data_IF_026771161553
#
_entry.id   IF_026771161553
#
_cell.length_a   1.000
_cell.length_b   1.000
_cell.length_c   1.000
_cell.angle_alpha   90.00
_cell.angle_beta   90.00
_cell.angle_gamma   90.00
#
_symmetry.space_group_name_H-M   'P 1'
#
loop_
_entity.id
_entity.type
_entity.pdbx_description
1 polymer ?
#
# COMPACT_ATOMS: atom_id res chain seq x y z
N UNK A 1 34.40 -6.66 10.80
CA UNK A 1 34.44 -7.84 10.98
C UNK A 1 32.82 -8.29 9.93
N UNK A 2 32.79 -9.22 9.79
CA UNK A 2 31.27 -10.02 9.19
C UNK A 2 30.78 -10.07 10.07
N UNK A 3 29.36 -9.72 10.25
CA UNK A 3 28.46 -10.77 11.85
C UNK A 3 28.17 -11.58 11.24
N UNK A 4 27.68 -12.48 12.18
CA UNK A 4 27.34 -14.16 12.12
C UNK A 4 26.06 -14.43 13.22
N UNK A 5 24.74 -15.06 12.45
CA UNK A 5 23.74 -14.91 13.30
C UNK A 5 22.65 -14.81 12.70
N UNK A 6 21.84 -14.80 13.30
CA UNK A 6 20.39 -14.44 12.67
C UNK A 6 19.68 -12.98 13.49
N UNK A 7 20.36 -12.25 12.28
CA UNK A 7 20.11 -11.00 12.56
C UNK A 7 18.58 -10.19 12.07
N UNK A 8 17.78 -9.58 12.13
CA UNK A 8 16.82 -9.42 11.48
C UNK A 8 16.28 -8.36 11.48
N UNK A 9 15.53 -7.58 10.36
CA UNK A 9 14.91 -5.99 10.36
C UNK A 9 13.81 -5.78 10.22
N UNK A 10 13.30 -4.80 10.79
CA UNK A 10 11.78 -4.79 11.23
C UNK A 10 11.92 -3.33 10.71
N UNK A 11 10.36 -2.89 10.54
CA UNK A 11 9.96 -1.98 10.54
C UNK A 11 8.64 -0.90 10.71
N UNK A 12 8.77 -0.22 11.45
CA UNK A 12 8.03 0.81 12.17
C UNK A 12 7.06 1.79 11.33
N UNK A 13 6.25 1.63 10.81
CA UNK A 13 5.25 3.04 10.55
C UNK A 13 4.75 3.89 11.30
N UNK A 14 5.31 4.97 11.38
CA UNK A 14 3.96 6.06 12.57
C UNK A 14 3.70 7.03 11.73
N UNK A 15 2.69 8.18 11.83
CA UNK A 15 2.08 9.03 11.81
C UNK A 15 2.23 10.50 13.24
N UNK A 16 2.65 11.63 12.35
CA UNK A 16 2.87 12.27 13.10
C UNK A 16 1.52 13.33 13.17
N UNK A 17 1.04 14.67 13.91
CA UNK A 17 0.31 15.37 14.09
C UNK A 17 -1.46 14.63 13.92
N UNK A 18 -1.53 13.52 14.26
CA UNK A 18 -2.79 12.88 13.86
C UNK A 18 -3.84 13.49 15.05
N UNK A 19 -4.69 13.81 14.62
CA UNK A 19 -6.13 14.95 15.22
C UNK A 19 -7.05 14.02 15.24
N UNK A 20 -8.24 14.57 15.79
CA UNK A 20 -9.78 13.45 15.94
C UNK A 20 -10.51 14.06 16.95
N UNK A 21 -12.01 14.34 16.51
CA UNK A 21 -13.11 14.47 17.09
C UNK A 21 -13.62 13.70 17.90
N UNK A 22 -13.28 12.94 17.74
CA UNK A 22 -13.95 11.18 18.57
C UNK A 22 -13.39 11.89 20.12
N UNK A 23 -14.12 11.66 21.11
CA UNK A 23 -13.66 11.87 22.10
C UNK A 23 -12.52 10.49 23.23
N UNK A 24 -11.98 9.55 22.35
CA UNK A 24 -10.97 9.14 22.44
C UNK A 24 -9.69 9.56 22.29
N UNK A 25 -9.69 10.41 21.43
CA UNK A 25 -8.83 11.40 21.51
C UNK A 25 -8.65 12.62 22.20
N UNK A 26 -9.38 12.44 23.37
CA UNK A 26 -9.19 13.62 24.75
C UNK A 26 -8.06 12.74 25.78
N UNK A 27 -7.54 13.59 26.24
CA UNK A 27 -6.06 12.79 27.27
C UNK A 27 -6.69 13.98 28.77
N UNK A 28 -6.75 12.44 29.69
CA UNK A 28 -6.84 13.23 31.20
C UNK A 28 -5.13 13.64 31.49
N UNK A 29 -5.49 15.01 31.80
CA UNK A 29 -4.26 15.99 32.63
C UNK A 29 -3.85 15.73 34.17
N UNK A 30 -2.62 14.76 34.12
CA UNK A 30 -2.29 15.12 35.69
C UNK A 30 -1.51 15.80 36.18
N UNK A 31 -0.80 16.91 35.05
CA UNK A 31 -0.45 18.76 35.38
C UNK A 31 -1.29 19.34 35.72
N UNK A 32 -2.37 19.55 35.17
CA UNK A 32 -3.54 20.25 35.43
C UNK A 32 -3.61 21.21 36.43
N UNK A 33 -3.23 22.71 36.54
CA UNK A 33 -2.68 23.35 37.41
C UNK A 33 -1.74 23.54 38.12
N UNK A 34 -0.56 23.18 37.49
CA UNK A 34 0.86 23.04 37.81
C UNK A 34 1.10 22.30 39.32
N UNK A 35 0.50 21.55 39.79
CA UNK A 35 0.91 21.35 41.18
C UNK A 35 1.83 20.06 41.12
N UNK A 36 2.07 19.36 39.74
CA UNK A 36 2.79 18.13 39.59
C UNK A 36 4.38 18.84 38.74
N UNK A 37 4.64 19.91 39.09
CA UNK A 37 5.66 21.16 37.93
C UNK A 37 5.05 20.91 36.58
N UNK A 38 6.10 21.61 35.93
CA UNK A 38 6.15 22.55 34.36
C UNK A 38 6.25 20.95 33.40
N UNK A 39 4.97 20.70 32.71
CA UNK A 39 5.09 19.70 31.45
C UNK A 39 5.07 20.63 29.94
N UNK A 40 5.80 21.48 29.97
CA UNK A 40 5.66 22.18 28.41
C UNK A 40 4.39 22.42 27.54
N UNK A 41 3.80 23.09 28.83
CA UNK A 41 1.85 24.08 28.57
C UNK A 41 1.53 22.79 29.17
N UNK A 42 1.39 21.63 29.56
CA UNK A 42 0.12 20.99 29.73
C UNK A 42 -0.27 21.61 31.43
N UNK A 43 0.71 21.63 32.27
CA UNK A 43 0.23 22.46 33.51
C UNK A 43 -0.56 23.59 33.10
N UNK A 44 -1.19 24.05 32.45
CA UNK A 44 -1.83 25.29 32.04
C UNK A 44 -3.11 25.12 31.29
N UNK A 45 -3.29 23.72 30.65
CA UNK A 45 -4.45 22.92 30.54
C UNK A 45 -5.18 22.07 31.37
N UNK A 46 -6.94 22.55 31.43
CA UNK A 46 -7.76 21.51 32.20
C UNK A 46 -7.33 20.03 32.55
N UNK A 47 -8.17 19.67 33.37
CA UNK A 47 -7.95 18.17 33.65
C UNK A 47 -8.24 16.73 32.77
N UNK A 48 -8.92 17.57 31.79
CA UNK A 48 -9.62 16.75 30.77
C UNK A 48 -9.37 17.72 29.22
N UNK A 49 -8.17 17.29 28.82
CA UNK A 49 -8.39 17.88 27.30
C UNK A 49 -9.05 17.18 26.38
N UNK A 50 -9.91 18.41 25.81
CA UNK A 50 -10.66 18.04 24.69
C UNK A 50 -10.34 17.44 23.70
N UNK A 51 -10.58 16.54 22.79
CA UNK A 51 -10.04 15.74 21.43
C UNK A 51 -9.63 17.12 20.36
N UNK A 52 -10.28 18.08 20.60
CA UNK A 52 -10.00 19.54 19.62
C UNK A 52 -8.67 20.11 19.80
N UNK A 53 -8.09 20.08 21.06
CA UNK A 53 -6.70 20.65 21.58
C UNK A 53 -5.63 19.58 21.39
N UNK A 54 -6.17 18.22 21.35
CA UNK A 54 -5.18 17.37 22.13
C UNK A 54 -4.52 16.65 19.83
N UNK A 55 -3.63 16.49 20.00
CA UNK A 55 -2.42 16.69 18.79
C UNK A 55 -1.28 15.50 19.17
N UNK A 56 -1.74 13.82 17.95
CA UNK A 56 -0.11 12.88 18.58
C UNK A 56 0.61 12.88 17.63
N UNK A 57 2.12 12.72 18.55
CA UNK A 57 2.89 12.58 17.70
C UNK A 57 3.36 11.05 17.69
N UNK A 58 4.07 10.41 16.64
CA UNK A 58 4.49 9.05 16.92
C UNK A 58 3.75 7.79 17.03
N UNK A 59 2.67 7.91 16.08
CA UNK A 59 1.26 7.26 16.45
C UNK A 59 1.33 6.37 15.52
N UNK A 60 1.73 4.94 16.09
CA UNK A 60 1.95 3.57 15.28
C UNK A 60 0.65 3.32 14.18
N UNK A 61 1.44 3.02 13.42
CA UNK A 61 -0.07 2.79 12.17
C UNK A 61 0.47 1.24 11.80
N UNK A 62 1.72 0.57 11.73
CA UNK A 62 2.05 -0.56 11.43
C UNK A 62 3.54 -0.88 11.99
N UNK A 63 3.68 -2.63 12.62
CA UNK A 63 4.69 -2.85 12.74
C UNK A 63 5.22 -4.17 11.91
N UNK A 64 6.00 -4.63 11.35
CA UNK A 64 6.75 -5.48 10.66
C UNK A 64 8.07 -5.84 11.41
N UNK A 65 7.85 -7.21 11.64
CA UNK A 65 8.18 -8.04 12.40
C UNK A 65 8.35 -8.06 14.15
N UNK A 66 7.65 -6.89 14.26
CA UNK A 66 7.49 -7.16 15.80
C UNK A 66 8.63 -6.92 16.52
N UNK A 67 8.69 -7.83 17.99
CA UNK A 67 9.91 -7.43 18.73
C UNK A 67 10.72 -8.30 18.12
N UNK A 68 10.93 -9.42 17.41
CA UNK A 68 12.03 -10.59 17.00
C UNK A 68 12.49 -10.09 15.82
N UNK A 69 11.34 -9.14 15.02
CA UNK A 69 12.09 -9.00 13.35
C UNK A 69 11.81 -9.90 12.75
N UNK A 70 11.62 -9.79 11.53
CA UNK A 70 11.47 -10.42 10.13
C UNK A 70 12.05 -11.58 10.30
N UNK A 71 11.78 -13.02 10.62
CA UNK A 71 12.88 -14.05 9.71
C UNK A 71 13.58 -14.37 8.55
N UNK A 72 14.87 -14.12 8.55
CA UNK A 72 14.77 -14.42 6.90
C UNK A 72 15.37 -13.06 6.46
N UNK A 73 15.19 -12.16 6.78
CA UNK A 73 15.11 -10.80 6.07
C UNK A 73 16.59 -9.98 6.06
N UNK A 74 17.50 -10.88 6.39
CA UNK A 74 18.99 -11.32 6.54
C UNK A 74 19.50 -12.65 6.28
N UNK A 75 20.82 -12.52 5.60
CA UNK A 75 21.31 -13.77 5.28
C UNK A 75 21.91 -13.98 6.98
N UNK A 76 21.74 -15.39 6.83
CA UNK A 76 23.16 -15.53 8.62
C UNK A 76 24.61 -15.28 8.21
N UNK A 77 24.85 -14.74 7.37
CA UNK A 77 26.42 -14.24 7.26
C UNK A 77 26.41 -13.13 6.77
N UNK A 78 26.26 -12.24 7.24
CA UNK A 78 26.24 -10.78 6.94
C UNK A 78 27.93 -10.11 6.28
N UNK A 79 28.28 -9.87 4.90
CA UNK A 79 29.75 -9.79 4.72
C UNK A 79 29.71 -8.31 5.08
N UNK A 80 30.88 -7.60 5.44
CA UNK A 80 31.84 -6.45 5.34
C UNK A 80 31.41 -6.13 4.16
N UNK A 81 31.11 -4.53 4.36
CA UNK A 81 31.04 -3.31 2.71
C UNK A 81 29.98 -4.28 2.13
N UNK A 82 29.08 -4.90 2.34
CA UNK A 82 27.62 -5.59 1.61
C UNK A 82 26.41 -4.78 1.87
N UNK A 83 25.91 -4.22 0.97
CA UNK A 83 24.15 -3.60 1.12
C UNK A 83 23.22 -4.69 1.25
N UNK A 84 22.06 -4.82 1.90
CA UNK A 84 20.96 -5.73 1.72
C UNK A 84 20.08 -5.14 2.06
N UNK A 85 18.87 -5.72 1.33
CA UNK A 85 17.82 -4.84 1.41
C UNK A 85 16.49 -5.55 1.24
N UNK A 86 15.75 -5.65 2.35
CA UNK A 86 14.28 -6.39 2.91
C UNK A 86 13.38 -5.45 2.27
N UNK A 87 12.39 -5.61 1.14
CA UNK A 87 10.75 -5.11 1.15
C UNK A 87 10.09 -5.19 2.24
N UNK A 88 9.44 -4.04 2.27
CA UNK A 88 7.77 -4.19 3.13
C UNK A 88 6.82 -3.50 2.25
N UNK A 89 5.50 -3.96 2.28
CA UNK A 89 4.43 -4.01 1.50
C UNK A 89 3.45 -3.59 2.66
N UNK A 90 3.29 -2.41 2.31
CA UNK A 90 1.74 -1.49 3.27
C UNK A 90 0.77 -1.00 2.71
N UNK A 91 -0.39 -1.15 3.07
CA UNK A 91 -1.59 -0.45 2.36
C UNK A 91 -2.16 0.72 3.01
N UNK A 92 -1.82 1.85 2.85
CA UNK A 92 -2.32 2.61 3.79
C UNK A 92 -3.67 2.83 4.19
N UNK A 93 -4.13 2.82 4.88
CA UNK A 93 -5.64 3.11 5.39
C UNK A 93 -6.21 4.29 5.07
N UNK A 94 -7.68 4.70 5.24
CA UNK A 94 -8.11 5.66 4.69
C UNK A 94 -7.83 6.79 6.07
N UNK A 95 -7.58 8.17 5.78
CA UNK A 95 -7.54 9.14 6.90
C UNK A 95 -5.95 9.28 7.55
N UNK A 96 -4.92 8.25 7.04
CA UNK A 96 -3.56 8.49 7.20
C UNK A 96 -3.10 9.83 6.62
N UNK A 97 -2.64 10.50 7.14
CA UNK A 97 -1.80 12.22 6.30
C UNK A 97 -0.27 10.78 5.62
N UNK A 98 -0.12 10.87 4.58
CA UNK A 98 1.23 10.29 3.92
C UNK A 98 2.23 11.14 4.81
N UNK A 99 1.89 12.45 4.19
CA UNK A 99 3.17 13.67 4.49
C UNK A 99 3.34 13.71 5.81
N UNK A 100 2.85 13.05 6.98
CA UNK A 100 3.05 13.09 8.52
C UNK A 100 3.75 11.43 8.53
N UNK A 101 4.10 11.14 7.47
CA UNK A 101 4.15 9.17 7.57
C UNK A 101 5.72 9.52 8.25
N UNK A 102 6.20 8.75 9.23
CA UNK A 102 7.82 8.49 9.18
C UNK A 102 7.67 6.90 9.53
N UNK A 103 9.15 6.43 8.91
CA UNK A 103 9.58 4.93 8.94
C UNK A 103 10.53 5.07 9.80
N UNK A 104 10.65 3.74 10.70
CA UNK A 104 11.70 3.40 12.30
C UNK A 104 12.12 2.12 10.97
N UNK A 105 13.36 2.02 10.27
CA UNK A 105 13.90 0.75 10.30
C UNK A 105 14.68 0.50 11.12
N UNK A 106 14.51 -1.29 11.66
CA UNK A 106 15.27 -2.12 12.49
C UNK A 106 16.04 -2.74 12.12
N UNK A 107 17.14 -2.92 13.07
CA UNK A 107 18.37 -3.79 12.93
C UNK A 107 17.89 -4.71 14.26
N UNK A 108 16.93 -6.00 14.39
CA UNK A 108 17.40 -6.83 15.70
C UNK A 108 18.30 -7.76 15.46
N UNK A 109 19.57 -8.12 17.18
CA UNK A 109 20.20 -8.89 16.97
C UNK A 109 19.21 -10.16 17.10
N UNK A 110 20.21 -11.19 17.04
CA UNK A 110 19.46 -12.83 17.46
C UNK A 110 19.32 -13.23 18.82
N UNK A 111 19.80 -12.60 19.69
CA UNK A 111 19.08 -12.18 21.61
C UNK A 111 17.31 -11.41 21.16
N UNK A 112 17.24 -10.73 20.11
CA UNK A 112 15.96 -10.24 19.79
C UNK A 112 15.93 -8.81 20.59
N UNK A 113 17.23 -8.39 20.93
CA UNK A 113 17.63 -6.92 21.37
C UNK A 113 17.33 -5.84 19.82
N UNK A 114 17.38 -4.70 19.91
CA UNK A 114 17.37 -3.99 19.00
C UNK A 114 18.86 -3.37 18.95
N UNK A 115 19.71 -3.56 18.16
CA UNK A 115 20.98 -3.31 17.65
C UNK A 115 20.94 -1.63 17.37
N UNK A 116 20.24 -1.38 16.51
CA UNK A 116 20.38 -0.24 15.56
C UNK A 116 18.60 0.01 14.98
N UNK A 117 18.41 1.41 15.36
CA UNK A 117 17.04 2.03 14.81
C UNK A 117 17.46 3.18 13.74
N UNK A 118 16.93 3.59 12.79
CA UNK A 118 16.65 4.60 11.60
C UNK A 118 15.39 5.31 11.49
N UNK A 119 15.16 6.16 12.21
CA UNK A 119 13.67 7.16 11.34
C UNK A 119 14.75 7.73 9.98
N UNK A 120 13.75 7.65 9.05
CA UNK A 120 13.65 8.14 7.72
C UNK A 120 12.53 8.87 7.64
N UNK A 121 12.30 9.95 6.98
CA UNK A 121 10.85 10.45 6.01
C UNK A 121 10.49 9.11 4.97
N UNK A 122 9.24 9.11 4.90
CA UNK A 122 8.40 8.39 4.16
C UNK A 122 9.37 8.90 2.65
N UNK A 123 9.05 10.21 2.57
CA UNK A 123 9.63 10.60 0.91
C UNK A 123 11.19 10.56 0.82
N UNK A 124 11.80 11.05 1.77
CA UNK A 124 13.74 10.51 1.48
C UNK A 124 14.00 9.00 1.05
N UNK A 125 12.77 7.88 1.71
CA UNK A 125 12.94 6.76 1.23
C UNK A 125 12.42 6.55 -0.13
N UNK A 126 11.37 7.38 -0.43
CA UNK A 126 11.05 7.42 -2.16
C UNK A 126 12.11 7.61 -3.01
N UNK A 127 13.04 8.80 -2.54
CA UNK A 127 13.93 9.92 -3.09
C UNK A 127 15.08 8.76 -2.97
N UNK A 128 15.07 8.29 -2.34
CA UNK A 128 16.76 6.98 -2.44
C UNK A 128 16.05 5.66 -3.15
N UNK A 129 15.38 5.60 -3.80
CA UNK A 129 14.53 4.51 -4.45
C UNK A 129 14.05 3.32 -3.65
N UNK A 130 13.91 3.59 -2.50
CA UNK A 130 13.28 2.43 -1.79
C UNK A 130 11.64 2.11 -2.13
N UNK A 131 10.91 2.37 -2.84
CA UNK A 131 9.92 2.31 -3.43
C UNK A 131 9.71 0.81 -4.04
N UNK A 132 8.80 0.15 -4.03
CA UNK A 132 8.32 -1.08 -4.73
C UNK A 132 8.09 -0.34 -6.32
N UNK A 133 8.03 -1.38 -7.23
CA UNK A 133 7.45 -0.68 -9.13
C UNK A 133 5.70 -0.59 -8.71
N UNK A 134 5.41 -1.03 -7.88
CA UNK A 134 3.67 -1.08 -7.77
C UNK A 134 3.47 0.26 -6.45
N UNK A 135 4.25 1.23 -6.26
CA UNK A 135 3.87 1.98 -5.19
C UNK A 135 3.06 3.53 -6.00
N UNK A 136 1.75 2.97 -6.19
CA UNK A 136 1.00 3.88 -6.88
C UNK A 136 0.56 5.05 -5.40
N UNK A 137 1.00 6.04 -5.41
CA UNK A 137 1.07 7.36 -4.87
C UNK A 137 -0.18 8.02 -6.02
N UNK A 138 -1.05 7.27 -6.04
CA UNK A 138 -2.86 8.23 -6.17
C UNK A 138 -3.44 7.67 -5.52
N UNK A 139 -4.77 8.75 -4.60
CA UNK A 139 -5.79 8.23 -4.40
C UNK A 139 -6.20 8.13 -5.95
N UNK A 140 -6.30 6.07 -5.94
CA UNK A 140 -7.29 6.13 -7.44
C UNK A 140 -8.19 6.01 -6.97
N UNK A 141 -9.23 7.23 -7.30
CA UNK A 141 -10.43 7.42 -7.21
C UNK A 141 -10.54 5.75 -8.53
N UNK A 142 -10.26 4.56 -7.94
CA UNK A 142 -10.86 3.75 -8.87
C UNK A 142 -12.20 4.29 -9.79
N UNK A 143 -11.91 4.58 -11.37
CA UNK A 143 -12.83 4.95 -11.96
C UNK A 143 -13.78 3.95 -12.62
N UNK A 144 -13.29 2.61 -12.43
CA UNK A 144 -13.79 1.49 -12.30
C UNK A 144 -13.94 0.33 -11.40
N UNK A 145 -15.02 0.37 -10.65
CA UNK A 145 -15.78 -1.02 -9.84
C UNK A 145 -15.99 -2.36 -10.18
N UNK A 146 -16.11 -2.99 -9.47
CA UNK A 146 -16.39 -4.76 -10.06
C UNK A 146 -16.05 -4.90 -11.53
N UNK A 147 -14.73 -5.16 -12.17
CA UNK A 147 -14.50 -5.48 -13.28
C UNK A 147 -14.96 -7.13 -12.94
N UNK A 148 -15.69 -8.08 -13.81
CA UNK A 148 -15.61 -9.19 -13.86
C UNK A 148 -15.45 -9.82 -15.18
N UNK A 149 -14.65 -10.93 -15.28
CA UNK A 149 -14.39 -11.37 -16.85
C UNK A 149 -15.24 -12.57 -16.30
N UNK A 150 -15.83 -12.98 -17.57
CA UNK A 150 -16.62 -14.66 -17.46
C UNK A 150 -16.66 -15.26 -18.73
N UNK A 151 -16.91 -16.38 -19.06
CA UNK A 151 -16.13 -17.62 -18.30
C UNK A 151 -14.72 -17.18 -18.36
N UNK A 152 -13.96 -18.02 -17.17
CA UNK A 152 -12.64 -18.18 -16.74
C UNK A 152 -11.97 -19.25 -16.46
N UNK A 153 -12.08 -20.58 -17.20
CA UNK A 153 -11.68 -21.05 -18.77
C UNK A 153 -12.63 -19.90 -19.70
N UNK A 154 -12.79 -19.23 -20.42
CA UNK A 154 -13.64 -19.07 -21.80
C UNK A 154 -13.34 -20.04 -22.90
N UNK A 155 -13.92 -19.84 -23.81
CA UNK A 155 -14.05 -20.91 -24.79
C UNK A 155 -14.06 -20.22 -26.22
N UNK A 156 -15.68 -19.60 -26.48
CA UNK A 156 -15.95 -19.07 -28.09
C UNK A 156 -16.70 -17.40 -27.60
N UNK A 157 -16.73 -17.53 -26.12
CA UNK A 157 -17.52 -15.96 -25.77
C UNK A 157 -16.46 -15.28 -24.68
N UNK A 158 -16.32 -14.34 -24.35
CA UNK A 158 -15.58 -13.77 -22.99
C UNK A 158 -16.59 -12.52 -23.21
N UNK A 159 -17.14 -12.40 -21.95
CA UNK A 159 -17.66 -11.40 -21.56
C UNK A 159 -16.96 -10.66 -19.98
N UNK A 160 -16.93 -8.97 -20.29
CA UNK A 160 -16.41 -7.93 -19.20
C UNK A 160 -17.22 -7.49 -18.85
N UNK A 161 -17.47 -7.18 -17.40
CA UNK A 161 -18.41 -6.58 -16.89
C UNK A 161 -17.53 -5.54 -16.21
N UNK A 162 -18.27 -4.18 -16.12
CA UNK A 162 -17.55 -3.32 -14.87
C UNK A 162 -18.41 -2.40 -14.51
N UNK A 163 -18.26 -1.56 -13.35
CA UNK A 163 -19.00 -0.49 -12.94
C UNK A 163 -18.26 1.04 -13.23
N UNK A 164 -18.55 2.38 -14.17
CA UNK A 164 -17.61 3.07 -13.84
C UNK A 164 -18.41 4.14 -13.31
N UNK A 165 -17.64 5.09 -12.57
CA UNK A 165 -18.24 6.19 -11.43
C UNK A 165 -18.98 7.45 -12.32
N UNK A 166 -18.10 7.68 -13.09
CA UNK A 166 -18.32 9.02 -14.31
C UNK A 166 -17.91 8.62 -15.43
N UNK A 167 -18.34 9.40 -16.62
CA UNK A 167 -18.24 8.77 -17.69
C UNK A 167 -17.07 9.76 -18.36
N UNK A 168 -16.07 8.30 -19.33
CA UNK A 168 -14.52 7.94 -19.08
C UNK A 168 -14.28 7.24 -20.73
N UNK A 169 -13.42 7.71 -21.47
CA UNK A 169 -12.92 7.34 -22.72
C UNK A 169 -12.06 5.60 -21.95
N UNK A 170 -12.70 4.56 -22.36
CA UNK A 170 -12.05 3.34 -22.16
C UNK A 170 -12.06 2.63 -23.32
N UNK A 171 -10.81 1.39 -23.05
CA UNK A 171 -10.09 0.71 -24.08
C UNK A 171 -10.03 -0.41 -23.93
N UNK A 172 -10.42 -2.02 -24.24
CA UNK A 172 -10.16 -3.11 -24.28
C UNK A 172 -9.50 -3.70 -25.39
N UNK A 173 -8.13 -4.46 -24.89
CA UNK A 173 -7.42 -5.04 -25.66
C UNK A 173 -7.11 -6.37 -24.93
N UNK A 174 -6.81 -7.64 -26.16
CA UNK A 174 -7.08 -8.97 -25.43
C UNK A 174 -5.47 -9.14 -25.88
N UNK A 175 -4.45 -9.44 -25.25
CA UNK A 175 -3.21 -10.23 -25.82
C UNK A 175 -3.19 -11.58 -25.63
N UNK A 176 -1.96 -12.12 -26.53
CA UNK A 176 -1.84 -13.47 -26.41
C UNK A 176 -0.56 -13.80 -25.14
N UNK A 177 -0.20 -15.28 -25.23
CA UNK A 177 1.34 -14.85 -24.12
C UNK A 177 2.55 -14.29 -24.93
N UNK A 178 2.38 -14.15 -26.16
CA UNK A 178 3.57 -13.76 -26.87
C UNK A 178 3.07 -11.54 -26.54
N UNK A 179 2.33 -11.44 -26.14
CA UNK A 179 2.34 -9.70 -26.11
C UNK A 179 1.49 -9.83 -26.93
N UNK A 180 0.99 -10.60 -28.35
CA UNK A 180 0.15 -9.76 -29.57
C UNK A 180 -0.98 -9.71 -29.20
N UNK A 181 -1.54 -8.52 -29.60
CA UNK A 181 -3.26 -8.08 -29.46
C UNK A 181 -4.00 -8.74 -30.52
N UNK A 182 -4.87 -9.68 -30.21
CA UNK A 182 -5.75 -10.58 -30.83
C UNK A 182 -7.19 -9.75 -30.68
N UNK A 183 -7.74 -8.96 -29.83
CA UNK A 183 -8.96 -7.95 -29.77
C UNK A 183 -8.65 -6.97 -29.42
N UNK A 184 -9.77 -6.31 -30.21
CA UNK A 184 -9.27 -4.66 -29.29
C UNK A 184 -10.97 -3.90 -29.43
N UNK A 185 -11.29 -3.32 -28.55
CA UNK A 185 -12.49 -2.33 -28.53
C UNK A 185 -12.59 -1.17 -29.43
N UNK A 186 -11.05 -0.84 -29.98
CA UNK A 186 -11.18 0.61 -29.94
C UNK A 186 -11.01 1.54 -28.62
N UNK A 187 -11.01 2.39 -29.26
CA UNK A 187 -11.15 3.69 -27.66
C UNK A 187 -13.23 3.90 -27.86
N UNK A 188 -13.84 3.97 -26.63
CA UNK A 188 -14.97 4.07 -26.61
C UNK A 188 -15.22 4.91 -25.28
N UNK A 189 -16.72 5.85 -25.14
CA UNK A 189 -16.83 6.35 -23.72
C UNK A 189 -17.83 5.55 -23.09
N UNK A 190 -17.77 4.74 -22.01
CA UNK A 190 -18.17 3.84 -20.75
C UNK A 190 -18.47 5.24 -19.36
N UNK A 191 -19.71 4.79 -19.01
CA UNK A 191 -20.58 5.14 -17.75
C UNK A 191 -21.08 3.84 -17.05
N UNK A 192 -21.41 4.12 -15.86
CA UNK A 192 -22.38 3.12 -15.13
C UNK A 192 -21.95 1.78 -15.34
N UNK A 193 -22.88 0.90 -15.18
CA UNK A 193 -22.31 -0.25 -15.76
C UNK A 193 -22.29 -0.86 -16.68
N UNK A 194 -21.47 -1.40 -17.56
CA UNK A 194 -20.89 -1.68 -18.88
C UNK A 194 -20.16 -2.82 -18.75
N UNK A 195 -20.89 -3.79 -20.25
CA UNK A 195 -20.90 -4.98 -20.32
C UNK A 195 -20.40 -4.83 -21.93
N UNK A 196 -19.07 -5.70 -22.10
CA UNK A 196 -18.24 -6.69 -23.29
C UNK A 196 -18.75 -7.30 -23.42
N UNK A 197 -19.55 -7.91 -24.51
CA UNK A 197 -18.83 -9.61 -25.16
C UNK A 197 -18.13 -9.52 -26.54
N UNK A 198 -17.56 -10.28 -26.25
CA UNK A 198 -16.32 -10.68 -27.66
C UNK A 198 -16.43 -12.58 -27.86
N UNK A 199 -16.55 -12.05 -29.25
CA UNK A 199 -15.93 -14.25 -29.46
C UNK A 199 -14.85 -14.05 -29.87
N UNK A 200 -14.66 -15.21 -29.76
CA UNK A 200 -13.15 -15.75 -29.09
C UNK A 200 -13.06 -17.00 -30.00
N UNK A 201 -14.06 -17.33 -30.86
CA UNK A 201 -13.96 -18.45 -31.91
C UNK A 201 -12.66 -18.98 -32.32
N UNK A 202 -12.37 -18.04 -33.41
CA UNK A 202 -10.73 -17.55 -34.02
C UNK A 202 -10.18 -18.03 -33.78
N UNK A 203 -9.45 -17.26 -31.65
CA UNK A 203 -8.02 -17.30 -30.94
C UNK A 203 -8.21 -18.91 -30.59
N UNK A 204 -6.51 -19.35 -30.55
CA UNK A 204 -6.13 -20.95 -30.09
C UNK A 204 -6.39 -20.95 -28.46
N UNK A 205 -6.29 -22.26 -27.86
CA UNK A 205 -6.34 -22.79 -26.56
C UNK A 205 -5.08 -22.09 -26.15
N UNK A 206 -4.95 -21.50 -24.90
CA UNK A 206 -3.69 -20.90 -24.29
C UNK A 206 -4.57 -19.52 -22.82
N UNK A 207 -2.98 -18.77 -22.82
CA UNK A 207 -3.09 -17.73 -21.87
C UNK A 207 -3.01 -16.86 -22.56
N UNK A 208 -3.87 -15.90 -22.38
CA UNK A 208 -4.34 -14.49 -22.57
C UNK A 208 -4.71 -13.50 -21.50
N UNK A 209 -4.11 -12.21 -22.02
CA UNK A 209 -4.02 -11.14 -21.20
C UNK A 209 -5.16 -9.98 -21.71
N UNK A 210 -5.88 -9.81 -20.80
CA UNK A 210 -7.34 -8.83 -20.68
C UNK A 210 -6.81 -7.63 -20.17
N UNK A 211 -6.43 -6.22 -21.24
CA UNK A 211 -6.28 -5.20 -20.78
C UNK A 211 -7.54 -3.93 -20.40
N UNK A 212 -7.77 -3.18 -19.44
CA UNK A 212 -8.31 -2.59 -19.75
C UNK A 212 -8.18 -1.22 -19.17
N UNK A 213 -8.38 -0.23 -20.05
CA UNK A 213 -7.81 0.98 -19.97
C UNK A 213 -9.19 1.79 -19.67
N UNK A 214 -9.57 2.69 -18.86
CA UNK A 214 -10.03 3.53 -18.41
C UNK A 214 -10.00 5.05 -17.67
N UNK A 215 -10.05 6.05 -18.24
CA UNK A 215 -9.03 7.51 -18.14
C UNK A 215 -7.77 6.57 -18.15
N UNK A 216 -7.08 7.35 -17.27
CA UNK A 216 -5.81 7.02 -16.25
C UNK A 216 -5.68 5.37 -15.90
N UNK A 217 -6.40 4.89 -16.09
CA UNK A 217 -6.20 3.86 -14.92
C UNK A 217 -6.55 2.52 -16.17
N UNK A 218 -5.34 1.64 -16.17
CA UNK A 218 -5.26 0.19 -16.22
C UNK A 218 -5.43 -1.07 -15.36
N UNK A 219 -6.21 -2.19 -15.75
CA UNK A 219 -6.44 -2.83 -15.18
C UNK A 219 -5.92 -3.87 -15.87
N UNK A 220 -5.15 -5.18 -15.40
CA UNK A 220 -4.81 -5.96 -16.52
C UNK A 220 -5.37 -7.61 -15.67
N UNK A 221 -6.13 -8.41 -16.55
CA UNK A 221 -6.59 -9.65 -15.65
C UNK A 221 -5.82 -10.77 -16.95
N UNK A 222 -5.15 -11.80 -16.49
CA UNK A 222 -5.01 -13.12 -16.99
C UNK A 222 -6.11 -14.16 -17.21
N UNK A 223 -6.09 -14.46 -18.52
CA UNK A 223 -7.30 -15.72 -18.54
C UNK A 223 -6.93 -16.82 -19.89
N UNK A 224 -7.81 -17.43 -19.52
CA UNK A 224 -6.96 -19.52 -19.95
C UNK A 224 -8.56 -19.58 -20.97
N UNK A 225 -7.93 -19.79 -21.95
CA UNK A 225 -9.06 -20.17 -23.43
C UNK A 225 -8.85 -21.49 -23.40
N UNK A 226 -9.79 -22.51 -23.14
CA UNK A 226 -9.60 -23.72 -23.39
C UNK A 226 -10.68 -24.40 -24.36
N UNK A 227 -10.41 -24.96 -25.43
CA UNK A 227 -11.33 -25.64 -26.34
C UNK A 227 -11.58 -27.02 -25.59
#
# INVERSE_FOLDING_TARGET
>A
VPLNGDYRLGLIVLEDQVTGSAIEYGQANNYSGGGAGLMGGFEDLPLFIFPEDMVYNNVGRAVFGGMDGVPGSLPALIATTQTYTYGFTYILPEGVNVEQLRLISLLVTPDGLVDNARPNALQEAIDQGYSSPNVSTATVVKSVEDLRVSPNPFQDHLQVQLQVKQSQLAQFRLLNSLGQEVRNSGPLTIQGNYQLDWTTFELDAGFYCLQVQVGDQQITQKLVLSK
#
